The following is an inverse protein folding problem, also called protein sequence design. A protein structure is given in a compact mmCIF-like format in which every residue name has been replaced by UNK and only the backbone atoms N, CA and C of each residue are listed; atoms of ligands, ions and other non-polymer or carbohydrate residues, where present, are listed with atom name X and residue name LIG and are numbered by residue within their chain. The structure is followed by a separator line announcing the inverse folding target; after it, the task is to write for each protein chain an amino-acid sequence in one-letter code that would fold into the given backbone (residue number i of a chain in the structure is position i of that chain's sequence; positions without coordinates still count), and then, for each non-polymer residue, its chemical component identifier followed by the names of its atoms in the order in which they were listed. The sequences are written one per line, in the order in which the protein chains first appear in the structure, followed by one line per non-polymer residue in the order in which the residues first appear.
data_IF_736096345842
#
_entry.id   IF_736096345842
#
_cell.length_a   1.000
_cell.length_b   1.000
_cell.length_c   1.000
_cell.angle_alpha   90.00
_cell.angle_beta   90.00
_cell.angle_gamma   90.00
#
_symmetry.space_group_name_H-M   'P 1'
#
loop_
_entity.id
_entity.type
_entity.pdbx_description
1 polymer ?
#
# COMPACT_ATOMS: atom_id res chain seq x y z
N UNK A 1 20.86 -17.81 24.58
CA UNK A 1 19.83 -17.40 24.22
C UNK A 1 19.63 -16.34 23.00
N UNK A 2 19.04 -16.15 21.94
CA UNK A 2 18.56 -14.80 21.53
C UNK A 2 18.07 -14.36 22.06
N UNK A 3 18.00 -12.93 22.26
CA UNK A 3 17.43 -11.84 23.23
C UNK A 3 16.08 -11.99 22.33
N UNK A 4 14.92 -12.36 22.59
CA UNK A 4 13.54 -12.44 22.07
C UNK A 4 13.03 -10.48 21.85
N UNK A 5 13.08 -9.73 20.72
CA UNK A 5 12.48 -8.44 20.47
C UNK A 5 11.18 -8.77 20.90
N UNK A 6 10.63 -8.40 21.46
CA UNK A 6 8.96 -7.79 21.95
C UNK A 6 8.16 -7.45 20.81
N UNK A 7 7.27 -8.90 20.29
CA UNK A 7 5.93 -8.67 19.32
C UNK A 7 5.63 -6.85 19.34
N UNK A 8 5.36 -6.92 18.36
CA UNK A 8 4.34 -5.21 18.62
C UNK A 8 3.21 -5.56 19.14
N UNK A 9 2.56 -4.56 20.16
CA UNK A 9 1.37 -4.80 21.37
C UNK A 9 0.81 -3.19 20.96
N UNK A 10 -0.75 -3.30 21.23
CA UNK A 10 -1.53 -2.22 21.56
C UNK A 10 -2.00 -1.67 19.85
N UNK A 11 -1.64 -0.42 20.01
CA UNK A 11 -1.54 0.77 18.68
C UNK A 11 -0.82 0.42 17.67
N UNK A 12 0.08 0.30 17.69
CA UNK A 12 1.45 -0.49 16.92
C UNK A 12 0.79 -1.27 16.27
N UNK A 13 -0.07 -2.79 16.56
CA UNK A 13 -0.33 -4.10 16.05
C UNK A 13 -1.31 -3.88 15.84
N UNK A 14 -2.67 -3.15 15.94
CA UNK A 14 -3.32 -2.56 15.50
C UNK A 14 -2.79 -1.18 14.14
N UNK A 15 -2.52 -0.14 14.15
CA UNK A 15 -1.65 -0.44 12.63
C UNK A 15 -1.15 -0.82 11.79
N UNK A 16 -0.56 -1.75 11.81
CA UNK A 16 -0.15 -3.11 11.15
C UNK A 16 -1.18 -3.73 10.70
N UNK A 17 -1.87 -4.24 11.46
CA UNK A 17 -3.16 -5.09 10.71
C UNK A 17 -4.26 -4.33 9.58
N UNK A 18 -4.49 -2.88 10.00
CA UNK A 18 -4.92 -2.37 8.99
C UNK A 18 -3.84 -1.79 7.72
N UNK A 19 -2.74 -1.34 7.94
CA UNK A 19 -1.91 -1.16 7.27
C UNK A 19 -1.68 -2.45 5.95
N UNK A 20 -1.61 -4.02 7.15
CA UNK A 20 -1.81 -5.19 6.00
C UNK A 20 -3.15 -5.55 5.02
N UNK A 21 -4.14 -4.92 5.81
CA UNK A 21 -5.34 -5.15 5.58
C UNK A 21 -5.67 -4.17 3.69
N UNK A 22 -5.30 -2.66 4.24
CA UNK A 22 -4.98 -2.08 2.86
C UNK A 22 -4.28 -2.60 1.86
N UNK A 23 -3.05 -3.01 2.00
CA UNK A 23 -2.55 -3.45 1.25
C UNK A 23 -2.77 -5.04 0.57
N UNK A 24 -3.95 -5.48 1.07
CA UNK A 24 -5.14 -6.43 0.51
C UNK A 24 -5.75 -6.20 -0.61
N UNK A 25 -6.44 -5.11 0.02
CA UNK A 25 -7.37 -4.30 -0.70
C UNK A 25 -6.63 -3.86 -1.97
N UNK A 26 -5.74 -2.99 -2.19
CA UNK A 26 -5.14 -2.72 -3.05
C UNK A 26 -4.97 -3.41 -4.24
N UNK A 27 -4.13 -5.00 -3.44
CA UNK A 27 -3.69 -6.25 -4.39
C UNK A 27 -5.45 -6.37 -5.28
N UNK A 28 -6.27 -6.60 -4.54
CA UNK A 28 -7.59 -6.83 -5.27
C UNK A 28 -7.90 -6.48 -6.17
N UNK A 29 -8.04 -4.87 -6.07
CA UNK A 29 -8.80 -3.89 -6.68
C UNK A 29 -7.80 -4.26 -7.88
N UNK A 30 -6.51 -3.68 -7.62
CA UNK A 30 -5.46 -4.25 -9.26
C UNK A 30 -5.75 -5.43 -10.00
N UNK A 31 -5.82 -6.20 -9.08
CA UNK A 31 -6.31 -7.83 -9.81
C UNK A 31 -7.73 -7.76 -10.87
N UNK A 32 -8.86 -6.88 -10.05
CA UNK A 32 -9.81 -6.78 -10.93
C UNK A 32 -9.47 -5.89 -11.88
N UNK A 33 -8.66 -4.81 -11.80
CA UNK A 33 -8.64 -3.83 -13.49
C UNK A 33 -7.95 -4.81 -14.08
N UNK A 34 -6.99 -5.65 -13.86
CA UNK A 34 -6.01 -6.36 -15.02
C UNK A 34 -6.52 -7.34 -15.54
N UNK A 35 -8.18 -7.99 -15.08
CA UNK A 35 -9.18 -8.57 -15.29
C UNK A 35 -10.25 -8.46 -15.97
N UNK A 36 -10.46 -7.24 -16.07
CA UNK A 36 -12.07 -6.61 -16.01
C UNK A 36 -11.66 -5.43 -16.96
N UNK A 37 -11.05 -4.73 -16.42
CA UNK A 37 -10.32 -3.11 -16.90
C UNK A 37 -10.99 -2.49 -16.22
N UNK A 38 -10.13 -0.87 -16.29
CA UNK A 38 -10.10 0.16 -15.03
C UNK A 38 -11.09 0.74 -15.21
N UNK A 39 -11.78 1.03 -16.12
CA UNK A 39 -13.56 1.73 -16.73
C UNK A 39 -14.69 0.66 -16.56
N UNK A 40 -14.24 -0.45 -15.90
CA UNK A 40 -15.73 -1.19 -16.06
C UNK A 40 -16.60 -0.86 -14.18
N UNK A 41 -17.59 -0.87 -14.41
CA UNK A 41 -18.52 -0.68 -12.86
C UNK A 41 -18.69 -1.94 -12.71
N UNK A 42 -18.63 -3.09 -11.95
CA UNK A 42 -19.59 -4.13 -11.73
C UNK A 42 -20.67 -4.31 -11.30
N UNK A 43 -21.31 -5.11 -11.24
CA UNK A 43 -23.17 -5.31 -10.74
C UNK A 43 -23.38 -5.28 -9.86
N UNK A 44 -22.11 -5.71 -8.72
CA UNK A 44 -22.66 -4.71 -7.13
C UNK A 44 -21.61 -3.53 -6.89
N UNK A 45 -21.05 -2.57 -8.00
CA UNK A 45 -20.16 -1.62 -7.52
C UNK A 45 -21.15 -0.35 -7.92
N UNK A 46 -21.11 0.81 -7.08
CA UNK A 46 -21.36 2.06 -7.89
C UNK A 46 -20.07 3.18 -8.42
N UNK A 47 -19.04 2.44 -8.44
CA UNK A 47 -18.20 3.20 -9.26
C UNK A 47 -16.50 2.28 -10.18
N UNK A 48 -16.46 3.03 -11.32
CA UNK A 48 -15.58 2.32 -12.14
C UNK A 48 -14.38 1.16 -11.15
N UNK A 49 -13.78 0.60 -11.31
CA UNK A 49 -12.26 0.16 -10.84
C UNK A 49 -11.22 0.83 -10.64
N UNK A 50 -11.53 1.93 -11.09
CA UNK A 50 -9.91 3.09 -11.27
C UNK A 50 -10.32 4.14 -10.18
N UNK A 51 -11.71 4.14 -9.83
CA UNK A 51 -12.23 5.04 -8.21
C UNK A 51 -12.39 3.91 -7.52
N UNK A 52 -12.33 3.04 -7.35
CA UNK A 52 -12.34 1.96 -6.36
C UNK A 52 -11.11 1.77 -5.88
N UNK A 53 -9.97 1.83 -6.81
CA UNK A 53 -8.63 1.64 -6.42
C UNK A 53 -7.93 3.07 -5.91
N UNK A 54 -7.90 4.32 -6.30
CA UNK A 54 -7.63 5.10 -5.88
C UNK A 54 -8.80 5.43 -4.53
N UNK A 55 -9.20 5.24 -3.68
CA UNK A 55 -9.99 4.63 -2.40
C UNK A 55 -9.08 3.80 -1.72
N UNK A 56 -9.27 2.92 -1.98
CA UNK A 56 -7.68 2.15 -1.51
C UNK A 56 -6.31 2.37 -1.35
N UNK A 57 -5.90 3.21 -2.38
CA UNK A 57 -4.39 4.25 -2.21
C UNK A 57 -4.37 4.92 -1.34
N UNK A 58 -6.05 5.82 -1.39
CA UNK A 58 -5.68 6.71 -0.52
C UNK A 58 -6.00 6.20 0.87
N UNK A 59 -6.40 4.95 1.63
CA UNK A 59 -6.50 4.68 3.04
C UNK A 59 -5.33 4.16 2.75
N UNK A 60 -4.61 3.44 2.19
CA UNK A 60 -2.98 2.83 2.33
C UNK A 60 -2.29 3.62 2.51
N UNK A 61 -2.45 5.23 1.77
CA UNK A 61 -1.45 6.49 2.30
C UNK A 61 -1.85 6.81 3.75
N UNK A 62 -3.13 6.89 3.84
CA UNK A 62 -3.07 7.46 4.67
C UNK A 62 -2.55 6.39 6.57
N UNK A 63 -2.49 5.64 5.76
CA UNK A 63 -2.23 4.13 7.08
C UNK A 63 -0.38 4.46 6.91
N UNK A 64 -0.16 4.88 6.02
CA UNK A 64 1.52 4.44 5.82
C UNK A 64 2.00 6.29 6.52
N UNK A 65 0.95 7.22 6.39
CA UNK A 65 1.24 8.09 7.53
C UNK A 65 1.15 8.40 8.62
N UNK A 66 0.02 7.47 9.27
CA UNK A 66 0.07 7.06 10.55
C UNK A 66 1.28 6.22 11.16
N UNK A 67 1.64 5.30 10.67
CA UNK A 67 2.45 4.65 10.67
C UNK A 67 3.92 5.77 11.00
N UNK A 68 4.47 6.59 10.23
CA UNK A 68 5.63 7.76 10.30
C UNK A 68 5.16 8.40 11.61
N UNK A 69 3.93 9.02 12.11
CA UNK A 69 3.56 9.67 13.24
C UNK A 69 4.16 9.16 14.38
N UNK A 70 3.97 7.70 14.34
CA UNK A 70 3.91 7.12 15.58
C UNK A 70 5.78 6.53 15.68
N UNK A 71 6.21 6.84 14.93
CA UNK A 71 7.79 6.07 14.21
C UNK A 71 8.08 5.24 14.17
N UNK A 72 6.67 4.16 13.12
CA UNK A 72 7.68 2.92 13.12
C UNK A 72 8.60 2.98 12.00
N UNK A 73 8.49 3.87 11.34
CA UNK A 73 9.32 4.51 10.09
C UNK A 73 9.82 5.90 10.10
N UNK A 74 10.46 6.30 9.35
CA UNK A 74 10.87 7.56 9.29
C UNK A 74 10.39 7.99 7.10
N UNK A 75 9.73 8.87 7.21
CA UNK A 75 9.17 9.53 5.45
C UNK A 75 10.15 9.91 4.96
N UNK A 76 11.79 10.27 5.39
CA UNK A 76 13.23 10.16 4.91
C UNK A 76 13.21 8.32 4.54
N UNK A 77 13.44 7.62 5.17
CA UNK A 77 13.55 6.50 4.78
C UNK A 77 12.66 5.53 3.10
N UNK A 78 11.29 6.43 3.56
CA UNK A 78 9.93 5.40 2.92
C UNK A 78 10.81 6.36 1.22
N UNK A 79 11.18 7.81 1.08
CA UNK A 79 11.36 8.55 0.10
C UNK A 79 13.02 7.96 -0.35
N UNK A 80 13.65 7.82 0.34
CA UNK A 80 15.17 7.00 0.27
C UNK A 80 14.80 5.78 -0.34
N UNK A 81 13.95 4.90 0.12
CA UNK A 81 13.48 3.44 -0.98
C UNK A 81 12.78 3.30 -2.06
N UNK A 82 11.93 4.60 -2.10
CA UNK A 82 10.94 4.61 -3.08
C UNK A 82 12.03 5.35 -4.03
N UNK A 83 13.08 6.14 -4.29
CA UNK A 83 14.20 6.99 -5.62
C UNK A 83 15.40 5.46 -5.53
N UNK A 84 15.47 4.98 -4.88
CA UNK A 84 16.43 3.51 -5.37
C UNK A 84 15.65 2.73 -6.32
N UNK A 85 14.01 2.48 -5.34
CA UNK A 85 13.06 1.55 -6.66
C UNK A 85 13.25 2.20 -7.67
N UNK A 86 12.70 3.36 -7.67
CA UNK A 86 12.62 4.13 -9.14
C UNK A 86 14.23 3.98 -9.93
N UNK A 87 14.77 4.26 -9.54
CA UNK A 87 16.16 3.76 -10.29
C UNK A 87 16.40 2.83 -10.74
N UNK A 88 16.16 1.90 -9.73
CA UNK A 88 16.33 0.21 -10.11
C UNK A 88 15.12 -0.15 -11.83
N UNK A 89 13.45 0.71 -11.59
CA UNK A 89 12.48 0.40 -12.68
C UNK A 89 13.05 1.34 -13.67
N UNK A 90 13.24 2.10 -14.15
CA UNK A 90 14.05 3.00 -15.00
C UNK A 90 15.00 1.81 -15.98
N UNK A 91 15.42 1.07 -15.07
CA UNK A 91 16.23 0.04 -16.09
C UNK A 91 15.61 -1.11 -16.77
N UNK A 92 14.44 -1.76 -15.77
CA UNK A 92 13.98 -2.83 -16.17
C UNK A 92 12.42 -2.71 -16.92
N UNK A 93 11.67 -1.41 -16.58
CA UNK A 93 10.52 -0.94 -17.32
C UNK A 93 10.66 -0.19 -18.49
N UNK A 94 10.28 -0.39 -19.65
CA UNK A 94 10.41 0.19 -21.13
C UNK A 94 10.24 1.50 -20.91
N UNK A 95 10.98 2.21 -20.16
CA UNK A 95 11.29 4.03 -20.91
C UNK A 95 12.18 4.01 -21.64
N UNK A 96 11.90 3.68 -23.15
CA UNK A 96 13.25 3.37 -24.27
C UNK A 96 12.04 3.48 -25.38
#
# INVERSE_FOLDING_TARGET
MPDTIPLPEGLERELLIVLMEECAEVQQQVSKILRFGAHVTGTDQVRPNSELLAAEVGDLTHMIQRCIEIGLFSAKDVETAAEEKRTKLNRYLRFG
#
